data_IF_211171743128
#
_entry.id   IF_211171743128
#
_cell.length_a   1.000
_cell.length_b   1.000
_cell.length_c   1.000
_cell.angle_alpha   90.00
_cell.angle_beta   90.00
_cell.angle_gamma   90.00
#
_symmetry.space_group_name_H-M   'P 1'
#
loop_
_entity.id
_entity.type
_entity.pdbx_description
1 polymer ?
#
# COMPACT_ATOMS: atom_id res chain seq x y z
N UNK A 1 -25.91 0.45 14.50
CA UNK A 1 -24.15 0.02 15.00
C UNK A 1 -23.99 1.56 14.93
N UNK A 2 -23.75 2.33 15.51
CA UNK A 2 -23.49 3.91 15.90
C UNK A 2 -22.07 4.17 14.48
N UNK A 3 -22.23 4.74 13.75
CA UNK A 3 -21.08 4.86 12.63
C UNK A 3 -20.61 5.90 12.83
N UNK A 4 -19.93 6.69 13.86
CA UNK A 4 -19.50 7.45 14.64
C UNK A 4 -18.43 7.06 15.54
N UNK A 5 -18.51 5.69 16.13
CA UNK A 5 -18.42 4.98 17.23
C UNK A 5 -17.13 4.32 16.27
N UNK A 6 -18.05 3.96 14.90
CA UNK A 6 -17.20 2.74 14.51
C UNK A 6 -16.01 3.20 13.69
N UNK A 7 -16.24 4.63 13.22
CA UNK A 7 -15.17 5.52 12.41
C UNK A 7 -13.97 5.74 13.73
N UNK A 8 -14.47 6.31 15.10
CA UNK A 8 -13.46 6.23 15.82
C UNK A 8 -12.74 4.86 15.99
N UNK A 9 -12.84 3.93 16.63
CA UNK A 9 -12.64 2.65 16.38
C UNK A 9 -11.76 2.40 15.25
N UNK A 10 -12.21 2.53 14.05
CA UNK A 10 -11.20 2.53 12.79
C UNK A 10 -10.30 3.43 12.91
N UNK A 11 -9.78 4.52 13.64
CA UNK A 11 -9.24 5.64 13.86
C UNK A 11 -7.91 4.76 14.76
N UNK A 12 -8.28 4.57 15.92
CA UNK A 12 -7.25 3.74 16.96
C UNK A 12 -6.79 2.94 16.42
N UNK A 13 -7.19 2.10 15.37
CA UNK A 13 -6.32 0.93 14.97
C UNK A 13 -5.27 1.87 13.77
N UNK A 14 -5.51 3.06 13.03
CA UNK A 14 -4.28 3.97 12.76
C UNK A 14 -3.78 4.28 13.00
N UNK A 15 -3.62 4.93 14.82
CA UNK A 15 -3.29 5.36 15.71
C UNK A 15 -1.84 4.82 16.15
N UNK A 16 -2.29 3.50 16.62
CA UNK A 16 -1.46 2.57 16.64
C UNK A 16 -0.63 1.75 15.77
N UNK A 17 -0.97 1.96 14.62
CA UNK A 17 0.07 1.45 13.52
C UNK A 17 0.99 2.66 13.15
N UNK A 18 0.28 3.93 13.84
CA UNK A 18 1.51 5.43 13.42
C UNK A 18 2.09 5.40 14.60
N UNK A 19 1.63 4.73 15.96
CA UNK A 19 2.53 4.94 17.31
C UNK A 19 3.71 3.92 17.17
N UNK A 20 3.46 2.53 16.55
CA UNK A 20 4.45 1.59 15.91
C UNK A 20 5.61 2.23 15.21
N UNK A 21 4.75 3.11 13.97
CA UNK A 21 5.69 3.30 12.79
C UNK A 21 6.97 4.58 13.59
N UNK A 22 6.36 5.41 14.85
CA UNK A 22 7.14 5.88 15.18
C UNK A 22 8.27 5.31 16.04
N UNK A 23 7.82 4.74 16.95
CA UNK A 23 8.60 3.48 17.85
C UNK A 23 10.44 3.13 16.58
N UNK A 24 9.86 2.30 15.42
CA UNK A 24 10.41 2.11 14.14
C UNK A 24 11.21 2.73 14.41
N UNK A 25 10.92 4.68 13.56
CA UNK A 25 12.30 5.59 13.35
C UNK A 25 12.49 6.06 14.68
N UNK A 26 12.41 6.07 15.78
CA UNK A 26 13.14 6.68 17.14
C UNK A 26 14.35 5.56 17.26
N UNK A 27 13.84 4.49 17.21
CA UNK A 27 15.06 2.77 17.59
C UNK A 27 15.96 2.07 16.41
N UNK A 28 15.34 2.51 15.06
CA UNK A 28 16.21 1.80 14.24
C UNK A 28 16.78 3.04 13.31
N UNK A 29 18.28 2.73 12.99
CA UNK A 29 18.63 3.31 11.98
C UNK A 29 18.33 3.68 10.45
N UNK A 30 18.29 4.51 9.60
CA UNK A 30 17.83 4.28 8.33
C UNK A 30 18.78 3.79 7.32
N UNK A 31 18.16 2.76 6.92
CA UNK A 31 18.55 1.78 5.89
C UNK A 31 17.71 1.41 4.74
N UNK A 32 17.85 0.80 3.60
CA UNK A 32 16.86 0.87 2.60
C UNK A 32 15.43 -0.04 2.75
N UNK A 33 16.32 -1.28 3.93
CA UNK A 33 15.37 -2.01 4.14
C UNK A 33 14.51 -0.87 4.77
N UNK A 34 14.44 -0.19 6.39
CA UNK A 34 13.63 0.06 7.18
C UNK A 34 12.66 1.09 6.53
N UNK A 35 13.48 1.87 5.87
CA UNK A 35 12.71 2.78 4.79
C UNK A 35 11.74 2.11 3.99
N UNK A 36 12.01 1.05 3.49
CA UNK A 36 10.87 0.34 2.41
C UNK A 36 9.41 -0.18 3.81
N UNK A 37 10.25 -1.14 4.47
CA UNK A 37 9.05 -0.73 5.45
C UNK A 37 8.35 -0.43 6.24
N UNK A 38 8.70 0.83 6.61
CA UNK A 38 8.57 1.74 7.37
C UNK A 38 7.71 2.47 6.31
N UNK A 39 7.57 2.86 4.68
CA UNK A 39 6.89 3.34 3.77
C UNK A 39 5.65 2.58 3.21
N UNK A 40 5.80 1.20 3.34
CA UNK A 40 4.84 0.44 3.14
C UNK A 40 3.81 0.67 4.89
N UNK A 41 4.29 0.92 6.05
CA UNK A 41 3.57 0.85 7.27
C UNK A 41 2.78 1.75 7.19
N UNK A 42 3.50 3.12 6.74
CA UNK A 42 2.83 4.47 6.56
C UNK A 42 1.67 4.36 5.97
N UNK A 43 1.89 4.01 4.67
CA UNK A 43 0.73 3.71 3.23
C UNK A 43 -0.53 3.56 3.98
N UNK A 44 -0.02 2.32 4.25
CA UNK A 44 -0.94 1.40 5.05
C UNK A 44 -2.15 1.83 5.84
N UNK A 45 -1.34 2.66 7.16
CA UNK A 45 -1.92 3.95 7.91
C UNK A 45 -2.70 4.80 7.64
N UNK A 46 -2.40 5.79 6.24
CA UNK A 46 -2.85 6.26 5.73
C UNK A 46 -4.51 5.72 5.16
N UNK A 47 -4.32 4.37 4.61
CA UNK A 47 -5.15 3.64 3.91
C UNK A 47 -6.67 3.56 5.04
N UNK A 48 -6.16 2.81 6.22
CA UNK A 48 -6.50 3.31 7.36
C UNK A 48 -7.56 4.35 7.45
N UNK A 49 -6.88 5.43 7.73
CA UNK A 49 -7.32 6.92 7.96
C UNK A 49 -8.36 7.13 7.08
N UNK A 50 -8.13 6.83 5.52
CA UNK A 50 -9.09 7.08 4.60
C UNK A 50 -10.32 5.96 4.63
N UNK A 51 -10.35 4.67 5.16
CA UNK A 51 -11.63 4.34 5.13
C UNK A 51 -12.21 5.00 6.39
N UNK A 52 -11.69 5.12 7.29
CA UNK A 52 -12.42 5.79 8.44
C UNK A 52 -13.36 6.89 8.27
N UNK A 53 -12.75 7.70 7.07
CA UNK A 53 -13.48 9.05 6.50
C UNK A 53 -14.17 8.46 5.72
N UNK A 54 -13.83 7.57 4.71
CA UNK A 54 -15.13 6.94 3.63
C UNK A 54 -16.38 6.20 4.05
N UNK A 55 -16.26 5.84 5.73
CA UNK A 55 -17.31 4.67 6.12
C UNK A 55 -18.76 5.47 5.69
N UNK A 56 -18.93 6.34 5.74
CA UNK A 56 -20.24 7.47 5.82
C UNK A 56 -20.75 8.07 4.27
N UNK A 57 -19.52 7.72 3.26
CA UNK A 57 -19.63 8.04 2.28
C UNK A 57 -19.95 6.75 0.83
N UNK A 58 -19.41 6.95 -0.37
CA UNK A 58 -19.40 6.07 -1.34
C UNK A 58 -18.83 4.65 -0.21
N UNK A 59 -19.18 3.93 -1.03
CA UNK A 59 -18.64 2.41 -0.30
C UNK A 59 -17.89 2.11 -0.97
N UNK A 60 -17.51 2.35 -2.26
CA UNK A 60 -16.28 2.34 -3.02
C UNK A 60 -15.12 2.58 -3.22
N UNK A 61 -15.19 3.68 -1.91
CA UNK A 61 -14.06 4.67 -2.02
C UNK A 61 -13.26 3.53 -0.70
N UNK A 62 -14.30 3.37 0.75
CA UNK A 62 -13.79 2.63 1.32
C UNK A 62 -13.10 1.00 0.65
N UNK A 63 -13.67 0.24 -0.35
CA UNK A 63 -13.40 -0.63 -0.78
C UNK A 63 -12.10 -0.25 -1.60
N UNK A 64 -12.27 0.23 -2.27
CA UNK A 64 -10.65 0.43 -2.75
C UNK A 64 -9.37 0.53 -1.94
N UNK A 65 -9.36 1.62 -0.29
CA UNK A 65 -8.76 1.36 0.44
C UNK A 65 -8.24 0.39 0.99
N UNK A 66 -9.34 -0.53 1.03
CA UNK A 66 -9.40 -2.14 1.97
C UNK A 66 -8.25 -3.00 1.15
N UNK A 67 -8.73 -2.74 -0.35
CA UNK A 67 -7.98 -3.39 -1.56
C UNK A 67 -6.88 -3.41 -1.36
N UNK A 68 -6.33 -1.90 -1.00
CA UNK A 68 -4.97 -0.69 -0.93
C UNK A 68 -4.30 -1.81 0.10
N UNK A 69 -4.81 -1.61 1.12
CA UNK A 69 -4.79 -2.75 2.72
C UNK A 69 -3.90 -4.16 2.17
N UNK A 70 -4.89 -5.10 1.46
CA UNK A 70 -4.59 -6.36 1.52
C UNK A 70 -3.35 -6.38 0.15
N UNK A 71 -3.59 -5.67 -0.38
CA UNK A 71 -2.02 -5.16 -1.38
C UNK A 71 -0.86 -5.25 -0.37
N UNK A 72 -0.82 -4.51 0.48
CA UNK A 72 0.42 -4.02 1.12
C UNK A 72 1.11 -5.40 1.77
N UNK A 73 -0.25 -5.80 2.75
CA UNK A 73 -0.52 -7.09 3.67
C UNK A 73 0.51 -7.96 2.66
N UNK A 74 -0.01 -8.63 1.48
CA UNK A 74 0.89 -9.38 0.71
C UNK A 74 2.08 -9.11 0.36
N UNK A 75 2.35 -7.73 -0.19
CA UNK A 75 3.61 -6.96 -0.54
C UNK A 75 4.61 -7.39 0.79
N UNK A 76 4.31 -7.24 2.10
CA UNK A 76 5.51 -6.95 3.45
C UNK A 76 5.47 -8.60 3.42
N UNK A 77 4.17 -9.53 3.62
CA UNK A 77 5.07 -10.69 3.58
C UNK A 77 5.77 -11.13 2.29
N UNK A 78 5.66 -10.99 1.31
CA UNK A 78 6.62 -11.56 -0.03
C UNK A 78 8.04 -10.99 0.56
N UNK A 79 8.05 -9.72 0.68
CA UNK A 79 9.38 -9.18 0.79
C UNK A 79 10.57 -9.18 2.27
N UNK A 80 9.39 -9.89 2.88
CA UNK A 80 9.98 -10.17 4.62
C UNK A 80 10.67 -11.73 4.31
N UNK A 81 10.59 -12.47 3.10
CA UNK A 81 11.00 -13.72 3.09
C UNK A 81 12.37 -13.87 2.68
N UNK A 82 12.69 -12.71 2.01
CA UNK A 82 14.35 -12.97 1.55
C UNK A 82 14.87 -11.27 1.13
N UNK A 83 15.60 -10.84 1.54
CA UNK A 83 16.59 -9.53 0.62
C UNK A 83 16.04 -9.92 -0.97
N UNK A 84 16.26 -10.78 -1.20
CA UNK A 84 16.30 -10.91 -2.54
C UNK A 84 14.50 -10.09 -3.33
N UNK A 85 13.42 -10.55 -2.63
CA UNK A 85 12.64 -10.52 -2.83
C UNK A 85 12.06 -8.61 -2.21
N UNK A 86 12.95 -8.02 -1.37
CA UNK A 86 12.72 -7.14 -0.85
C UNK A 86 13.57 -6.26 -2.25
N UNK A 87 14.84 -6.31 -2.57
CA UNK A 87 15.34 -5.81 -3.70
C UNK A 87 14.73 -6.00 -4.93
N UNK A 88 13.59 -7.15 -5.58
CA UNK A 88 13.19 -6.66 -6.50
C UNK A 88 11.51 -5.61 -6.22
N UNK A 89 11.23 -5.81 -5.07
CA UNK A 89 10.14 -4.78 -4.81
C UNK A 89 10.86 -3.11 -5.00
N UNK A 90 11.96 -3.05 -4.62
CA UNK A 90 12.52 -1.59 -4.58
C UNK A 90 13.02 -0.94 -6.07
N UNK A 91 13.41 -2.41 -6.68
CA UNK A 91 13.11 -2.05 -8.09
C UNK A 91 12.02 -1.58 -8.85
N UNK A 92 10.86 -2.17 -8.74
CA UNK A 92 9.64 -2.09 -9.39
C UNK A 92 9.11 -0.29 -9.36
N UNK A 93 9.93 0.20 -8.15
CA UNK A 93 9.69 1.52 -8.28
C UNK A 93 10.18 2.37 -9.59
N UNK A 94 11.58 1.99 -9.76
CA UNK A 94 12.26 2.62 -11.31
C UNK A 94 11.43 1.50 -12.60
N UNK A 95 10.75 0.37 -12.83
CA UNK A 95 10.14 -0.21 -13.43
C UNK A 95 8.99 1.19 -13.61
N UNK A 96 7.95 0.94 -12.54
CA UNK A 96 6.65 1.72 -12.90
C UNK A 96 7.20 3.31 -13.34
N UNK A 97 8.22 4.30 -12.42
CA UNK A 97 8.61 5.29 -13.48
C UNK A 97 9.02 5.36 -15.29
N UNK A 98 9.88 3.87 -15.20
CA UNK A 98 10.05 3.93 -16.72
C UNK A 98 8.56 3.81 -17.55
N UNK A 99 7.89 2.87 -17.26
CA UNK A 99 6.53 2.54 -17.67
C UNK A 99 5.44 3.76 -17.82
N UNK A 100 5.49 4.46 -17.02
CA UNK A 100 4.88 5.97 -16.78
C UNK A 100 5.52 6.91 -18.12
N UNK A 101 7.02 6.76 -17.85
CA UNK A 101 7.43 7.71 -18.56
C UNK A 101 7.14 7.35 -20.40
N UNK A 102 7.74 5.89 -20.60
CA UNK A 102 7.27 5.42 -22.05
C UNK A 102 6.22 5.77 -22.53
N UNK A 103 5.42 5.16 -21.52
CA UNK A 103 3.82 5.56 -21.85
C UNK A 103 3.12 6.59 -22.24
N UNK A 104 3.87 8.30 -21.62
CA UNK A 104 4.14 9.44 -22.24
C UNK A 104 4.79 9.62 -23.67
N UNK A 105 5.98 8.46 -23.94
CA UNK A 105 6.59 8.88 -25.17
C UNK A 105 5.67 8.00 -26.33
N UNK A 106 4.72 7.48 -26.32
CA UNK A 106 4.26 6.52 -26.95
C UNK A 106 2.79 7.76 -27.86
N UNK A 107 2.94 8.67 -27.36
CA UNK A 107 2.24 10.25 -27.49
C UNK A 107 3.18 11.01 -27.89
N UNK A 108 4.90 10.77 -28.64
CA UNK A 108 5.46 11.98 -28.67
C UNK A 108 5.26 12.42 -30.01
N UNK A 109 4.54 12.03 -30.63
CA UNK A 109 4.32 12.91 -32.22
C UNK A 109 3.65 13.92 -31.80
N UNK A 110 2.50 14.22 -30.30
CA UNK A 110 2.21 15.68 -30.33
C UNK A 110 2.79 16.04 -29.28
N UNK A 111 3.80 15.76 -28.41
CA UNK A 111 5.00 16.33 -27.51
C UNK A 111 5.74 17.83 -28.17
N UNK A 112 5.99 18.79 -28.02
CA UNK A 112 6.90 19.60 -28.15
C UNK A 112 8.53 19.20 -28.01
N UNK A 113 9.38 19.38 -29.17
CA UNK A 113 10.81 19.11 -28.75
C UNK A 113 11.55 18.85 -27.51
N UNK A 114 10.99 19.94 -26.68
CA UNK A 114 11.20 20.20 -25.45
C UNK A 114 10.29 19.21 -24.46
N UNK A 115 9.68 19.16 -24.54
CA UNK A 115 9.22 17.87 -23.33
C UNK A 115 9.16 16.50 -23.71
N UNK A 116 9.61 16.45 -25.23
CA UNK A 116 10.29 14.80 -25.54
C UNK A 116 11.65 14.71 -25.08
N UNK A 117 12.58 15.86 -25.02
CA UNK A 117 14.27 16.30 -24.48
C UNK A 117 13.69 15.71 -23.19
N UNK A 118 12.84 16.65 -22.26
CA UNK A 118 12.66 16.10 -21.10
C UNK A 118 12.41 14.71 -20.31
N UNK A 119 11.49 14.00 -20.99
CA UNK A 119 10.84 12.61 -21.26
C UNK A 119 12.40 11.60 -21.43
N UNK A 120 13.50 11.72 -22.40
CA UNK A 120 14.44 11.23 -22.90
C UNK A 120 15.11 11.09 -22.01
N UNK A 121 15.79 12.55 -21.18
CA UNK A 121 16.63 12.75 -19.95
C UNK A 121 16.23 12.05 -18.90
N UNK A 122 14.76 12.15 -18.52
CA UNK A 122 14.01 11.36 -17.58
C UNK A 122 14.89 9.82 -17.46
N UNK A 123 14.31 9.19 -18.58
CA UNK A 123 15.01 8.08 -19.17
C UNK A 123 15.80 7.33 -18.45
N UNK A 124 16.84 8.03 -19.12
CA UNK A 124 18.25 8.03 -19.12
C UNK A 124 19.15 7.94 -17.61
N UNK A 125 17.93 8.49 -16.56
CA UNK A 125 18.27 8.63 -15.31
C UNK A 125 17.90 7.37 -14.75
N UNK A 126 16.54 7.25 -15.19
CA UNK A 126 16.09 6.26 -14.63
C UNK A 126 17.04 4.74 -15.17
N UNK A 127 17.43 4.73 -16.07
CA UNK A 127 18.90 3.54 -16.44
C UNK A 127 19.38 3.73 -15.78
N UNK A 128 20.66 5.41 -15.75
CA UNK A 128 21.37 5.15 -15.04
C UNK A 128 21.39 4.52 -13.48
N UNK A 129 20.69 4.92 -12.85
CA UNK A 129 20.16 4.51 -11.68
C UNK A 129 20.07 3.42 -11.46
N UNK A 130 18.86 2.73 -11.93
CA UNK A 130 18.64 1.24 -11.76
C UNK A 130 20.19 -0.04 -12.40
N UNK A 131 21.23 0.70 -13.82
CA UNK A 131 22.63 -0.19 -13.73
C UNK A 131 23.44 0.28 -12.65
N UNK A 132 23.44 1.69 -11.82
CA UNK A 132 24.45 2.08 -10.72
C UNK A 132 24.10 1.32 -9.85
N UNK A 133 22.77 0.85 -9.50
CA UNK A 133 22.40 0.22 -7.72
C UNK A 133 21.72 -1.13 -8.31
N UNK A 134 22.04 -2.15 -9.27
CA UNK A 134 22.03 -3.17 -9.87
C UNK A 134 20.70 -3.88 -9.37
N UNK A 135 19.66 -2.53 -9.71
CA UNK A 135 18.29 -2.90 -9.24
C UNK A 135 17.15 -3.23 -10.66
N UNK A 136 16.99 -4.27 -11.18
CA UNK A 136 16.76 -4.86 -12.11
C UNK A 136 15.94 -6.02 -11.47
N UNK A 137 14.25 -5.61 -12.13
CA UNK A 137 13.21 -6.19 -11.96
C UNK A 137 12.78 -7.05 -13.13
N UNK A 138 13.59 -8.33 -12.09
CA UNK A 138 13.62 -9.76 -13.75
C UNK A 138 12.31 -10.29 -13.62
N UNK A 139 11.48 -10.21 -13.12
CA UNK A 139 9.70 -10.43 -12.95
C UNK A 139 8.40 -9.66 -12.88
N UNK A 140 8.05 -9.65 -13.43
CA UNK A 140 6.82 -8.78 -13.47
C UNK A 140 6.49 -8.89 -12.55
N UNK A 141 5.71 -7.46 -11.50
CA UNK A 141 5.11 -7.88 -9.94
C UNK A 141 3.42 -7.81 -9.81
N UNK A 142 3.31 -9.31 -10.07
CA UNK A 142 1.77 -9.33 -10.16
C UNK A 142 1.50 -10.01 -8.47
N UNK A 143 0.04 -9.10 -8.27
CA UNK A 143 -0.16 -9.61 -6.65
C UNK A 143 -0.55 -11.39 -6.64
N UNK A 144 -1.13 -12.04 -8.07
CA UNK A 144 -1.52 -13.30 -7.75
C UNK A 144 -0.20 -14.00 -7.60
N UNK A 145 1.17 -13.29 -8.24
CA UNK A 145 2.07 -14.31 -8.21
C UNK A 145 2.97 -14.26 -6.22
N UNK A 146 2.36 -13.01 -5.84
CA UNK A 146 2.58 -13.02 -4.55
C UNK A 146 1.83 -13.86 -3.48
N UNK A 147 0.77 -13.59 -3.46
CA UNK A 147 -0.37 -14.27 -3.24
C UNK A 147 0.37 -15.71 -3.07
N UNK A 148 0.41 -16.21 -4.43
CA UNK A 148 1.17 -17.59 -4.11
C UNK A 148 2.23 -17.76 -3.64
N UNK A 149 3.31 -17.15 -3.52
CA UNK A 149 4.39 -17.23 -2.77
C UNK A 149 4.12 -16.84 -1.29
N UNK A 150 3.15 -16.69 -0.89
CA UNK A 150 2.62 -16.44 0.71
C UNK A 150 1.37 -17.24 0.62
N UNK A 151 1.28 -18.28 0.09
CA UNK A 151 0.45 -19.17 0.47
C UNK A 151 -0.83 -18.72 0.75
N UNK A 152 -1.49 -17.46 -0.17
CA UNK A 152 -2.44 -16.94 0.47
C UNK A 152 -3.59 -16.88 -1.05
N UNK A 153 -3.21 -17.34 -2.12
CA UNK A 153 -3.77 -17.34 -3.52
C UNK A 153 -5.23 -17.19 -3.26
N UNK A 154 -5.84 -18.15 -2.07
CA UNK A 154 -7.85 -18.19 -2.19
C UNK A 154 -8.25 -17.24 -1.37
N UNK A 155 -7.10 -16.70 -0.47
CA UNK A 155 -7.23 -15.47 0.12
C UNK A 155 -7.74 -13.91 -1.08
N UNK A 156 -6.59 -14.08 -1.72
CA UNK A 156 -6.60 -13.28 -2.93
C UNK A 156 -7.91 -13.09 -3.80
N UNK A 157 -7.72 -14.39 -4.49
CA UNK A 157 -8.99 -14.80 -5.58
C UNK A 157 -10.26 -14.53 -4.81
N UNK A 158 -10.64 -14.24 -3.80
CA UNK A 158 -11.54 -14.40 -2.88
C UNK A 158 -12.18 -12.39 -2.67
N UNK A 159 -10.60 -12.16 -2.33
CA UNK A 159 -10.55 -10.42 -2.64
C UNK A 159 -11.18 -9.89 -3.48
N UNK A 160 -10.40 -10.60 -4.59
CA UNK A 160 -10.00 -9.66 -6.17
C UNK A 160 -11.54 -9.91 -6.64
N UNK A 161 -12.01 -10.81 -6.35
CA UNK A 161 -13.78 -10.79 -7.27
C UNK A 161 -14.33 -10.01 -6.09
N UNK A 162 -14.06 -9.64 -4.71
CA UNK A 162 -15.36 -9.12 -3.66
C UNK A 162 -14.81 -7.26 -4.78
N UNK A 163 -13.47 -6.71 -4.38
CA UNK A 163 -13.04 -5.70 -4.84
C UNK A 163 -13.74 -5.67 -6.61
N UNK A 164 -13.44 -6.32 -7.64
CA UNK A 164 -13.93 -5.79 -8.56
C UNK A 164 -15.21 -5.96 -9.00
N UNK A 165 -15.89 -5.87 -7.95
CA UNK A 165 -17.71 -5.34 -8.07
C UNK A 165 -17.59 -3.84 -7.23
N UNK A 166 -17.03 -3.81 -6.51
CA UNK A 166 -16.90 -2.78 -6.02
C UNK A 166 -15.88 -1.28 -6.25
N UNK A 167 -15.31 -1.73 -6.84
CA UNK A 167 -13.74 -0.63 -7.10
C UNK A 167 -14.01 0.03 -8.68
N UNK A 168 -14.81 -0.88 -9.56
CA UNK A 168 -15.03 -0.39 -11.11
C UNK A 168 -16.42 -0.15 -11.55
N UNK A 169 -16.83 0.27 -12.25
CA UNK A 169 -18.12 0.71 -12.72
C UNK A 169 -18.79 -0.60 -13.49
N UNK A 170 -18.67 -1.45 -12.22
CA UNK A 170 -19.39 -2.69 -12.72
C UNK A 170 -20.82 -2.99 -13.08
N UNK A 171 -21.50 -3.86 -14.06
CA UNK A 171 -23.03 -4.07 -13.33
C UNK A 171 -23.57 -4.13 -12.38
N UNK A 172 -22.81 -4.33 -11.16
CA UNK A 172 -23.00 -4.99 -9.28
C UNK A 172 -23.15 -3.66 -9.28
N UNK A 173 -22.67 -2.50 -9.48
CA UNK A 173 -22.58 -0.77 -8.72
C UNK A 173 -23.64 -0.52 -9.96
N UNK A 174 -23.69 -0.18 -10.87
CA UNK A 174 -24.47 0.68 -11.86
C UNK A 174 -25.91 0.32 -11.97
N UNK A 175 -26.31 -1.12 -11.66
CA UNK A 175 -27.43 -1.32 -11.40
C UNK A 175 -27.62 -2.23 -10.58
N UNK A 176 -26.91 -1.82 -9.23
CA UNK A 176 -27.06 -1.79 -7.92
C UNK A 176 -28.55 -1.41 -7.44
N UNK A 177 -28.73 -1.96 -6.40
CA UNK A 177 -29.97 -1.32 -5.33
C UNK A 177 -29.19 -0.87 -4.18
N UNK A 178 -29.69 0.24 -3.34
CA UNK A 178 -29.26 0.87 -2.46
C UNK A 178 -28.30 -0.48 -1.31
N UNK A 179 -29.23 -1.30 -1.05
CA UNK A 179 -29.03 -2.15 0.15
C UNK A 179 -27.50 -2.40 -0.09
N UNK A 180 -27.16 -2.77 -1.53
CA UNK A 180 -26.06 -2.87 -1.90
C UNK A 180 -24.46 -1.94 -1.32
N UNK A 181 -24.87 -0.92 -1.68
CA UNK A 181 -23.83 0.05 -1.63
C UNK A 181 -24.38 1.05 -0.39
N UNK A 182 -24.76 1.65 -0.04
CA UNK A 182 -25.54 2.13 0.97
C UNK A 182 -26.07 1.78 2.39
N UNK A 183 -26.31 0.09 2.18
CA UNK A 183 -26.75 -1.21 3.14
C UNK A 183 -25.55 -1.18 4.34
N UNK A 184 -25.82 -1.72 5.26
CA UNK A 184 -24.81 -1.91 6.50
C UNK A 184 -24.21 -3.38 5.89
N UNK A 185 -24.74 -4.21 5.35
CA UNK A 185 -24.06 -5.39 5.31
C UNK A 185 -22.69 -5.44 5.04
N UNK A 186 -22.26 -4.61 3.88
CA UNK A 186 -21.01 -4.66 3.07
C UNK A 186 -20.02 -3.70 3.46
N UNK A 187 -20.91 -2.85 4.05
CA UNK A 187 -20.07 -1.95 4.94
C UNK A 187 -19.11 -2.16 6.21
N UNK A 188 -19.82 -2.95 7.34
CA UNK A 188 -19.37 -3.88 7.97
C UNK A 188 -18.06 -5.09 7.62
N UNK A 189 -18.75 -5.20 6.46
CA UNK A 189 -17.50 -6.03 6.21
C UNK A 189 -16.32 -5.67 5.89
N UNK A 190 -16.53 -4.48 4.71
CA UNK A 190 -15.42 -3.33 4.75
C UNK A 190 -14.19 -3.28 6.06
N UNK A 191 -15.27 -2.74 7.15
CA UNK A 191 -15.11 -2.26 8.11
C UNK A 191 -14.03 -3.69 9.15
N UNK A 192 -14.46 -4.98 9.17
CA UNK A 192 -13.79 -6.06 9.23
C UNK A 192 -12.70 -6.19 8.74
N UNK A 193 -12.59 -6.03 7.82
CA UNK A 193 -11.41 -6.63 6.70
C UNK A 193 -10.27 -5.82 6.84
N UNK A 194 -10.64 -4.06 6.67
CA UNK A 194 -9.60 -3.08 7.90
C UNK A 194 -9.05 -3.28 8.57
N UNK A 195 -9.78 -3.92 9.81
CA UNK A 195 -9.06 -4.30 11.20
C UNK A 195 -8.20 -5.28 11.22
N UNK A 196 -8.96 -6.49 10.27
CA UNK A 196 -8.12 -7.55 9.72
C UNK A 196 -6.83 -7.55 9.08
N UNK A 197 -6.83 -6.79 8.58
CA UNK A 197 -5.46 -6.34 7.51
C UNK A 197 -5.03 -5.54 8.44
N UNK A 198 -5.24 -4.35 9.17
CA UNK A 198 -4.74 -3.48 9.75
C UNK A 198 -4.08 -4.02 11.11
N UNK A 199 -4.40 -5.18 11.76
CA UNK A 199 -3.92 -5.87 12.83
C UNK A 199 -2.39 -6.80 12.08
N UNK A 200 -3.09 -7.22 11.03
CA UNK A 200 -1.73 -7.91 10.13
C UNK A 200 -0.23 -7.45 9.82
N UNK A 201 -0.75 -6.55 8.84
CA UNK A 201 0.00 -5.49 8.81
C UNK A 201 1.47 -5.10 10.03
N UNK A 202 0.37 -4.60 11.25
CA UNK A 202 1.11 -4.21 12.71
C UNK A 202 2.34 -5.21 13.25
N UNK A 203 1.47 -6.50 12.98
CA UNK A 203 2.14 -8.01 13.71
C UNK A 203 3.32 -8.01 12.75
N UNK A 204 3.13 -8.14 11.45
CA UNK A 204 4.48 -8.53 10.49
C UNK A 204 5.38 -7.84 10.95
N UNK A 205 4.73 -6.16 10.84
CA UNK A 205 6.17 -5.19 11.17
C UNK A 205 6.47 -5.44 13.31
N UNK A 206 5.55 -5.35 13.51
CA UNK A 206 6.19 -5.36 15.21
C UNK A 206 6.77 -7.06 15.29
N UNK A 207 6.98 -7.84 15.05
CA UNK A 207 7.62 -9.09 14.40
C UNK A 207 8.84 -8.91 13.68
N UNK A 208 8.99 -8.28 12.34
CA UNK A 208 10.20 -8.08 11.96
C UNK A 208 10.98 -7.04 12.93
N UNK A 209 10.73 -6.31 13.66
CA UNK A 209 11.46 -5.65 14.32
C UNK A 209 12.09 -5.56 15.73
N UNK A 210 11.23 -6.91 16.09
CA UNK A 210 11.29 -7.81 17.51
C UNK A 210 11.16 -6.74 18.16
N UNK A 211 10.26 -5.95 18.75
CA UNK A 211 9.88 -4.89 19.44
C UNK A 211 9.41 -5.73 20.87
N UNK A 212 9.18 -5.17 21.87
CA UNK A 212 8.42 -5.22 23.00
C UNK A 212 7.13 -4.32 23.29
N UNK A 213 5.75 -4.73 23.69
CA UNK A 213 4.36 -3.68 23.57
C UNK A 213 5.37 -2.40 24.58
N UNK A 214 6.23 -3.18 25.77
CA UNK A 214 6.76 -1.43 26.39
C UNK A 214 7.56 -0.15 25.58
N UNK A 215 7.88 -0.85 24.40
CA UNK A 215 8.61 0.03 23.71
C UNK A 215 7.43 0.87 22.64
N UNK A 216 6.43 0.33 22.81
CA UNK A 216 5.17 1.26 21.81
C UNK A 216 4.85 2.56 22.96
N UNK A 217 4.99 3.74 22.59
CA UNK A 217 4.20 4.47 23.27
C UNK A 217 2.97 5.16 22.72
N UNK A 218 2.16 5.17 23.39
CA UNK A 218 0.81 4.75 22.81
C UNK A 218 0.64 7.10 22.01
N UNK A 219 -0.11 7.44 21.43
CA UNK A 219 -0.37 9.00 20.65
C UNK A 219 0.96 9.08 20.11
N UNK A 220 2.40 8.53 20.18
CA UNK A 220 3.56 9.23 19.41
C UNK A 220 3.03 8.90 18.11
N UNK A 221 3.50 9.79 16.90
CA UNK A 221 3.18 10.30 15.57
C UNK A 221 4.41 10.21 14.74
N UNK A 222 4.70 9.07 13.71
CA UNK A 222 5.64 9.28 13.00
C UNK A 222 5.81 10.42 12.08
N UNK A 223 7.20 10.38 11.19
CA UNK A 223 7.20 11.36 10.57
C UNK A 223 8.12 11.06 9.11
N UNK A 224 7.98 11.45 8.40
CA UNK A 224 8.70 11.35 6.83
C UNK A 224 10.14 11.25 7.24
N UNK A 225 10.54 9.44 7.39
CA UNK A 225 11.75 9.40 6.86
C UNK A 225 12.68 9.56 6.33
N UNK A 226 12.71 11.13 6.16
CA UNK A 226 14.14 12.14 5.41
C UNK A 226 15.37 11.83 5.70
N UNK A 227 16.45 11.92 4.71
CA UNK A 227 17.67 11.93 5.23
C UNK A 227 18.00 12.68 5.98
N UNK A 228 18.66 12.65 7.51
CA UNK A 228 20.02 13.91 8.08
C UNK A 228 19.99 14.64 6.60
N UNK A 229 19.76 15.84 6.96
CA UNK A 229 20.73 16.51 5.62
C UNK A 229 21.45 16.18 5.71
N UNK A 230 23.03 15.83 4.72
CA UNK A 230 23.94 15.73 3.94
C UNK A 230 25.08 17.66 3.86
#
# INVERSE_FOLDING_TARGET
MAWPKVKSHVLDLADSLDALLATIQDRLDRNDRNLCLFNLGARAMHEVRRVAQALEGDIEDSAWRVRNLHEIDLTLRYILQSDEHLAEWTGQMLTDEKDVVEGFMTLAAKLSPRDRARLEERLARIRETSTRLGLEMRRPWLMRNLAKATNREREYQMFYKFFSKFVHPSAWLVNGRWERTGGPTYRNLIVGLTQGLCRRIYGLLFDEYRLDERDIVPGSHSRPWVPESE
#
